data_IF_313921517036
#
_entry.id   IF_313921517036
#
_cell.length_a   1.000
_cell.length_b   1.000
_cell.length_c   1.000
_cell.angle_alpha   90.00
_cell.angle_beta   90.00
_cell.angle_gamma   90.00
#
_symmetry.space_group_name_H-M   'P 1'
#
loop_
_entity.id
_entity.type
_entity.pdbx_description
1 polymer ?
#
# COMPACT_ATOMS: atom_id res chain seq x y z
N UNK A 1 4.97 78.48 21.06
CA UNK A 1 5.51 77.48 20.72
C UNK A 1 4.93 76.12 21.32
N UNK A 2 4.12 76.12 20.64
CA UNK A 2 3.24 74.55 20.40
C UNK A 2 4.42 73.69 19.79
N UNK A 3 4.38 71.96 20.63
CA UNK A 3 5.14 71.21 20.25
C UNK A 3 3.87 69.85 19.86
N UNK A 4 4.10 69.34 18.52
CA UNK A 4 3.41 69.07 17.92
C UNK A 4 4.27 66.99 18.42
N UNK A 5 3.58 66.26 18.94
CA UNK A 5 3.93 65.37 18.90
C UNK A 5 3.09 63.86 18.12
N UNK A 6 4.10 63.86 16.82
CA UNK A 6 3.98 62.75 16.55
C UNK A 6 3.66 61.26 17.09
N UNK A 7 3.10 60.49 16.79
CA UNK A 7 3.01 59.26 17.29
C UNK A 7 3.31 58.35 16.45
N UNK A 8 4.01 57.75 16.19
CA UNK A 8 4.28 56.82 14.97
C UNK A 8 3.79 55.46 15.85
N UNK A 9 2.76 54.88 15.36
CA UNK A 9 2.13 53.44 15.34
C UNK A 9 2.97 52.54 14.85
N UNK A 10 4.03 51.70 15.39
CA UNK A 10 4.38 50.57 15.03
C UNK A 10 3.59 49.85 14.90
N UNK A 11 2.90 49.83 13.92
CA UNK A 11 1.87 48.07 13.67
C UNK A 11 3.04 46.82 13.35
N UNK A 12 3.42 46.36 14.67
CA UNK A 12 3.76 44.88 14.59
C UNK A 12 2.85 44.07 13.87
N UNK A 13 2.79 43.87 13.08
CA UNK A 13 2.58 42.45 12.11
C UNK A 13 3.09 41.19 12.19
N UNK A 14 2.41 40.82 13.10
CA UNK A 14 2.15 39.44 13.67
C UNK A 14 2.38 38.86 12.50
N UNK A 15 3.45 38.30 11.65
CA UNK A 15 3.47 37.88 10.31
C UNK A 15 3.28 36.27 11.50
N UNK A 16 2.21 35.62 10.99
CA UNK A 16 2.51 34.11 11.36
C UNK A 16 3.56 33.37 10.56
N UNK A 17 3.78 32.72 11.55
CA UNK A 17 5.84 31.69 10.77
C UNK A 17 4.73 31.10 9.54
N UNK A 18 5.14 31.36 8.26
CA UNK A 18 4.61 30.21 7.35
C UNK A 18 5.46 29.32 7.07
N UNK A 19 5.47 28.53 7.88
CA UNK A 19 5.92 26.97 7.65
C UNK A 19 6.24 26.33 6.73
N UNK A 20 6.98 26.84 5.92
CA UNK A 20 6.72 25.87 4.26
C UNK A 20 6.82 24.63 4.38
N UNK A 21 5.82 23.97 3.99
CA UNK A 21 5.57 23.09 3.94
C UNK A 21 6.42 22.01 3.11
N UNK A 22 7.09 21.15 3.93
CA UNK A 22 7.89 20.10 2.97
C UNK A 22 7.04 19.74 1.66
N UNK A 23 7.89 20.13 0.66
CA UNK A 23 7.61 19.24 -0.55
C UNK A 23 7.57 18.10 -0.83
N UNK A 24 7.13 17.11 -1.40
CA UNK A 24 7.22 15.75 -1.76
C UNK A 24 7.43 16.11 -3.28
N UNK A 25 7.79 16.70 -3.65
CA UNK A 25 7.69 16.96 -5.35
C UNK A 25 9.30 16.51 -5.87
N UNK A 26 9.48 15.49 -6.75
CA UNK A 26 10.09 14.84 -7.66
C UNK A 26 10.14 13.37 -7.71
N UNK A 27 11.55 12.92 -8.12
CA UNK A 27 11.54 11.69 -8.34
C UNK A 27 11.77 10.86 -7.49
N UNK A 28 11.29 9.47 -7.06
CA UNK A 28 11.41 9.00 -6.20
C UNK A 28 11.26 7.24 -6.63
N UNK A 29 12.24 6.48 -4.95
CA UNK A 29 12.37 4.96 -5.88
C UNK A 29 11.97 4.18 -4.20
N UNK A 30 11.59 3.05 -4.21
CA UNK A 30 11.96 2.45 -2.99
C UNK A 30 13.42 1.96 -3.02
N UNK A 31 13.61 1.85 -1.39
CA UNK A 31 14.77 0.93 -0.79
C UNK A 31 14.14 -0.61 -0.87
N UNK A 32 14.24 -0.98 -1.75
CA UNK A 32 14.32 -2.32 -1.90
C UNK A 32 15.00 -3.41 -0.80
N UNK A 33 15.81 -2.98 0.01
CA UNK A 33 16.57 -3.95 0.98
C UNK A 33 15.22 -3.63 2.05
N UNK A 34 14.53 -3.11 2.32
CA UNK A 34 13.62 -3.39 3.25
C UNK A 34 12.29 -4.52 3.27
N UNK A 35 12.27 -5.28 3.86
CA UNK A 35 11.42 -6.67 3.81
C UNK A 35 11.33 -6.92 2.52
N UNK A 36 12.55 -7.41 1.97
CA UNK A 36 12.99 -7.88 0.76
C UNK A 36 11.84 -8.94 0.57
N UNK A 37 11.89 -9.96 1.54
CA UNK A 37 11.00 -11.31 1.23
C UNK A 37 9.94 -11.40 1.17
N UNK A 38 9.20 -10.50 1.62
CA UNK A 38 8.15 -10.28 1.35
C UNK A 38 7.08 -8.86 0.64
N UNK A 39 8.50 -7.99 0.23
CA UNK A 39 7.98 -7.29 -0.78
C UNK A 39 8.03 -8.02 -2.34
N UNK A 40 8.96 -8.09 -3.16
CA UNK A 40 8.89 -8.47 -4.48
C UNK A 40 7.99 -9.83 -5.09
N UNK A 41 9.14 -10.91 -3.93
CA UNK A 41 8.75 -11.96 -4.40
C UNK A 41 7.07 -12.60 -3.74
N UNK A 42 6.71 -11.81 -2.82
CA UNK A 42 5.59 -12.23 -1.68
C UNK A 42 5.73 -13.13 -0.92
N UNK A 43 5.36 -13.83 0.11
CA UNK A 43 5.11 -14.79 0.77
C UNK A 43 5.22 -16.31 0.27
N UNK A 44 5.50 -16.90 0.72
CA UNK A 44 5.40 -18.56 -0.20
C UNK A 44 3.64 -18.93 0.32
N UNK A 45 3.32 -19.62 -0.29
CA UNK A 45 1.95 -20.33 -0.63
C UNK A 45 1.36 -20.87 1.02
N UNK A 46 0.43 -20.74 1.44
CA UNK A 46 0.27 -21.09 3.11
C UNK A 46 1.16 -20.17 4.25
N UNK A 47 1.77 -19.20 3.98
CA UNK A 47 2.85 -18.97 4.90
C UNK A 47 1.66 -17.21 4.77
N UNK A 48 0.85 -17.20 6.43
CA UNK A 48 0.20 -16.03 7.23
C UNK A 48 0.55 -15.62 8.24
N UNK A 49 1.69 -15.82 8.42
CA UNK A 49 2.25 -15.48 9.63
C UNK A 49 2.44 -13.81 9.58
N UNK A 50 1.92 -13.51 10.94
CA UNK A 50 2.26 -11.64 11.05
C UNK A 50 0.94 -10.93 10.17
N UNK A 51 0.72 -11.70 9.92
CA UNK A 51 -0.70 -11.23 8.77
C UNK A 51 -2.72 -11.05 9.61
N UNK A 52 -2.71 -10.01 9.45
CA UNK A 52 -3.89 -9.78 10.62
C UNK A 52 -5.22 -9.98 9.64
N UNK A 53 -5.21 -11.45 9.01
CA UNK A 53 -6.01 -11.99 8.29
C UNK A 53 -7.05 -12.66 9.24
N UNK A 54 -8.48 -12.84 8.68
CA UNK A 54 -9.60 -13.67 8.89
C UNK A 54 -9.75 -14.91 8.38
N UNK A 55 -10.30 -15.82 8.79
CA UNK A 55 -10.96 -17.01 8.13
C UNK A 55 -11.22 -17.01 7.15
N UNK A 56 -11.84 -15.60 6.41
CA UNK A 56 -12.15 -15.54 4.88
C UNK A 56 -11.53 -15.76 4.14
N UNK A 57 -10.82 -14.83 4.79
CA UNK A 57 -8.97 -14.18 3.88
C UNK A 57 -8.56 -15.53 3.77
N UNK A 58 -8.03 -16.54 4.76
CA UNK A 58 -7.33 -17.52 4.80
C UNK A 58 -8.14 -18.27 3.50
N UNK A 59 -9.58 -18.90 3.67
CA UNK A 59 -10.07 -19.28 2.66
C UNK A 59 -10.14 -19.49 1.19
N UNK A 60 -9.59 -18.27 0.93
CA UNK A 60 -9.54 -17.28 -0.01
C UNK A 60 -7.84 -17.72 -1.04
N UNK A 61 -7.16 -17.69 -0.06
CA UNK A 61 -6.20 -17.40 -0.23
C UNK A 61 -5.24 -18.90 -0.33
N UNK A 62 -6.16 -19.76 0.31
CA UNK A 62 -5.79 -21.43 0.35
C UNK A 62 -6.31 -21.67 -0.99
N UNK A 63 -6.81 -21.04 -1.73
CA UNK A 63 -7.62 -21.27 -3.08
C UNK A 63 -6.64 -21.17 -4.17
N UNK A 64 -5.96 -20.42 -3.36
CA UNK A 64 -4.95 -19.65 -4.67
C UNK A 64 -3.69 -20.31 -5.75
N UNK A 65 -3.79 -20.59 -7.01
CA UNK A 65 -3.54 -20.87 -8.01
C UNK A 65 -2.46 -20.24 -8.59
N UNK A 66 -0.92 -20.29 -8.27
CA UNK A 66 0.18 -19.03 -8.93
C UNK A 66 -0.01 -18.65 -10.47
N UNK A 67 -0.67 -20.14 -11.25
CA UNK A 67 -0.81 -19.51 -12.49
C UNK A 67 -2.31 -19.07 -13.01
N UNK A 68 -2.77 -18.15 -12.16
CA UNK A 68 -3.77 -17.58 -12.74
C UNK A 68 -2.97 -16.19 -12.94
N UNK A 69 -1.96 -15.58 -12.97
CA UNK A 69 -1.88 -14.53 -13.30
C UNK A 69 -1.71 -14.73 -15.04
N UNK A 70 -1.35 -16.04 -15.74
CA UNK A 70 -1.57 -16.37 -17.27
C UNK A 70 -2.88 -17.01 -17.52
N UNK A 71 -4.37 -16.40 -17.13
CA UNK A 71 -5.36 -16.38 -17.93
C UNK A 71 -5.63 -14.98 -18.10
N UNK A 72 -6.59 -14.76 -18.80
CA UNK A 72 -6.62 -13.84 -19.81
C UNK A 72 -7.35 -12.68 -18.88
N UNK A 73 -8.18 -12.48 -17.71
CA UNK A 73 -8.64 -11.86 -16.94
C UNK A 73 -7.90 -11.06 -16.00
N UNK A 74 -6.81 -11.88 -15.73
CA UNK A 74 -5.83 -11.47 -15.25
C UNK A 74 -4.68 -10.68 -15.48
N UNK A 75 -4.51 -10.61 -16.67
CA UNK A 75 -3.36 -10.48 -17.06
C UNK A 75 -3.53 -8.83 -17.08
N UNK A 76 -2.45 -8.45 -16.91
CA UNK A 76 -2.16 -7.02 -16.58
C UNK A 76 -3.00 -6.32 -15.88
N UNK A 77 -3.73 -7.48 -14.96
CA UNK A 77 -4.35 -6.77 -13.51
C UNK A 77 -3.44 -5.54 -12.95
N UNK A 78 -3.78 -4.59 -12.36
CA UNK A 78 -2.73 -3.28 -11.83
C UNK A 78 -3.07 -3.49 -10.37
N UNK A 79 -2.17 -3.26 -9.41
CA UNK A 79 -2.05 -3.45 -8.65
C UNK A 79 -2.79 -2.17 -7.86
N UNK A 80 -3.68 -2.31 -6.42
CA UNK A 80 -3.97 -1.23 -6.10
C UNK A 80 -3.44 -0.53 -4.99
N UNK A 81 -3.91 0.61 -4.34
CA UNK A 81 -3.12 1.50 -3.85
C UNK A 81 -2.88 0.70 -2.41
N UNK A 82 -3.21 -0.20 -1.68
CA UNK A 82 -2.81 -0.87 -0.64
C UNK A 82 -1.19 -1.52 -1.14
N UNK A 83 -0.97 -1.97 -2.19
CA UNK A 83 -0.37 -2.94 -2.79
C UNK A 83 0.61 -1.92 -3.61
N UNK A 84 0.62 -1.43 -4.07
CA UNK A 84 1.27 -0.83 -5.52
C UNK A 84 3.03 -0.23 -5.01
N UNK A 85 2.97 0.57 -3.65
CA UNK A 85 3.89 1.03 -3.15
C UNK A 85 5.49 -0.41 -2.67
N UNK A 86 4.61 -1.46 -2.48
CA UNK A 86 5.42 -2.35 -2.54
C UNK A 86 6.22 -3.06 -3.46
N UNK A 87 5.81 -2.85 -4.78
CA UNK A 87 6.48 -3.31 -5.76
C UNK A 87 7.98 -2.59 -6.10
N UNK A 88 8.79 -2.72 -7.48
CA UNK A 88 9.36 -2.07 -8.09
C UNK A 88 9.02 -0.61 -8.53
N UNK A 89 8.67 0.28 -7.65
CA UNK A 89 8.19 0.87 -8.50
C UNK A 89 9.19 2.34 -8.29
N UNK A 90 9.24 3.05 -9.10
CA UNK A 90 9.56 4.61 -9.33
C UNK A 90 8.16 5.38 -9.66
N UNK A 91 8.26 6.58 -8.76
CA UNK A 91 7.20 7.14 -8.94
C UNK A 91 7.54 8.95 -8.84
N UNK A 92 6.64 9.66 -9.86
CA UNK A 92 6.70 11.19 -9.48
C UNK A 92 5.94 11.79 -8.85
N UNK A 93 6.21 13.02 -8.17
CA UNK A 93 5.17 13.37 -7.54
C UNK A 93 5.44 14.64 -7.84
N UNK A 94 3.82 15.72 -8.08
CA UNK A 94 4.20 17.33 -8.45
C UNK A 94 2.86 17.61 -8.15
N UNK A 95 3.13 18.99 -7.65
CA UNK A 95 1.63 19.93 -7.35
C UNK A 95 1.09 20.36 -8.45
N UNK A 96 -0.54 20.02 -8.23
CA UNK A 96 -1.58 20.86 -9.20
C UNK A 96 -1.92 22.12 -8.62
N UNK A 97 -1.73 23.15 -8.83
CA UNK A 97 -2.33 24.29 -8.66
C UNK A 97 -2.84 24.94 -9.42
N UNK A 98 -4.40 25.74 -8.45
CA UNK A 98 -4.98 26.63 -9.37
C UNK A 98 -4.52 27.86 -9.97
N UNK A 99 -5.00 27.87 -10.97
CA UNK A 99 -4.43 29.10 -11.70
C UNK A 99 -4.40 30.29 -11.40
N UNK A 100 -5.63 30.93 -10.66
CA UNK A 100 -5.53 31.90 -10.02
C UNK A 100 -4.93 32.10 -8.64
N UNK A 101 -5.77 31.19 -7.88
CA UNK A 101 -5.08 31.44 -6.37
C UNK A 101 -3.63 31.06 -6.43
N UNK A 102 -3.07 30.21 -7.20
CA UNK A 102 -2.21 29.38 -6.74
C UNK A 102 -1.47 28.25 -5.68
N UNK A 103 -2.64 28.19 -5.15
CA UNK A 103 -3.16 27.32 -4.12
C UNK A 103 -2.99 25.84 -4.66
N UNK A 104 -2.70 24.69 -3.92
CA UNK A 104 -2.12 23.26 -4.06
C UNK A 104 -3.63 22.83 -4.09
N UNK A 105 -4.27 22.82 -5.18
CA UNK A 105 -5.46 21.82 -5.22
C UNK A 105 -5.86 20.36 -5.54
N UNK A 106 -4.77 19.60 -5.86
CA UNK A 106 -4.05 18.79 -6.16
C UNK A 106 -2.20 17.95 -5.82
N UNK A 107 -2.25 16.71 -5.40
CA UNK A 107 -0.61 15.80 -5.17
C UNK A 107 -1.04 14.63 -6.44
N UNK A 108 -0.26 14.97 -7.61
CA UNK A 108 -0.13 13.98 -8.71
C UNK A 108 0.82 13.23 -8.07
N UNK A 109 0.34 11.79 -8.65
CA UNK A 109 1.51 10.94 -8.62
C UNK A 109 1.50 10.16 -10.23
N UNK A 110 2.94 9.66 -10.61
CA UNK A 110 2.86 8.84 -11.99
C UNK A 110 3.72 7.67 -11.19
N UNK A 111 3.19 6.31 -11.32
CA UNK A 111 4.12 5.22 -10.83
C UNK A 111 4.37 4.33 -12.18
N UNK A 112 5.27 4.25 -12.08
CA UNK A 112 5.63 3.20 -13.38
C UNK A 112 5.59 2.13 -13.78
N UNK A 113 5.32 1.37 -12.56
CA UNK A 113 4.87 -0.27 -12.42
C UNK A 113 3.01 0.24 -13.16
N UNK A 114 2.96 -0.33 -14.38
CA UNK A 114 1.27 -0.31 -14.76
C UNK A 114 1.11 0.84 -15.22
N UNK A 115 2.03 2.25 -15.36
CA UNK A 115 1.57 3.53 -15.61
C UNK A 115 0.49 3.74 -14.81
N UNK A 116 0.55 3.72 -13.81
CA UNK A 116 -0.75 4.11 -12.92
C UNK A 116 -0.58 5.75 -12.53
N UNK A 117 -1.69 6.06 -12.40
CA UNK A 117 -1.99 7.51 -12.31
C UNK A 117 -2.97 8.08 -10.61
N UNK A 118 -2.61 8.53 -10.15
CA UNK A 118 -3.06 8.93 -8.48
C UNK A 118 -3.21 10.06 -8.60
N UNK A 119 -4.84 10.85 -8.30
CA UNK A 119 -4.75 12.17 -7.54
C UNK A 119 -4.96 12.26 -6.07
N UNK A 120 -4.50 13.13 -5.19
CA UNK A 120 -4.92 13.20 -3.86
C UNK A 120 -5.00 14.65 -4.17
N UNK A 121 -6.60 14.64 -3.58
CA UNK A 121 -7.21 15.89 -3.89
C UNK A 121 -6.39 16.72 -2.56
N UNK A 122 -6.31 18.18 -2.48
CA UNK A 122 -5.77 19.18 -1.45
C UNK A 122 -7.37 19.87 -0.80
N UNK A 123 -8.32 20.02 -1.60
CA UNK A 123 -9.10 21.04 -1.46
C UNK A 123 -9.97 20.85 -0.40
N UNK A 124 -10.11 19.51 0.69
CA UNK A 124 -11.10 19.53 1.16
C UNK A 124 -12.55 18.87 0.88
N UNK A 125 -12.31 18.45 -0.42
CA UNK A 125 -13.67 17.70 -0.72
C UNK A 125 -14.39 16.73 -0.18
N UNK A 126 -15.21 16.27 0.00
CA UNK A 126 -15.50 15.32 0.34
C UNK A 126 -15.78 14.02 -0.51
N UNK A 127 -15.42 12.65 0.05
CA UNK A 127 -15.32 11.62 -0.79
C UNK A 127 -16.50 11.39 -1.69
N UNK A 128 -16.58 10.49 -2.49
CA UNK A 128 -18.01 10.66 -3.07
C UNK A 128 -18.83 9.42 -2.23
N UNK A 129 -20.08 8.92 -2.94
CA UNK A 129 -21.00 8.13 -2.32
C UNK A 129 -20.53 6.35 -1.99
N UNK A 130 -20.76 5.77 -1.40
CA UNK A 130 -20.49 4.42 -1.83
C UNK A 130 -21.16 3.03 -3.09
N UNK A 131 -21.80 4.04 -3.69
CA UNK A 131 -21.94 3.61 -4.66
C UNK A 131 -21.39 3.65 -5.87
N UNK A 132 -20.63 5.12 -5.85
CA UNK A 132 -19.60 5.47 -7.22
C UNK A 132 -18.63 4.17 -7.77
N UNK A 133 -18.42 4.28 -8.73
CA UNK A 133 -17.41 3.30 -9.05
C UNK A 133 -15.94 3.17 -8.75
N UNK A 134 -14.91 2.04 -8.37
CA UNK A 134 -14.13 1.86 -7.71
C UNK A 134 -13.39 1.82 -9.07
N UNK A 135 -12.09 2.12 -8.36
CA UNK A 135 -10.46 2.23 -9.41
C UNK A 135 -9.33 1.61 -8.48
N UNK A 136 -8.35 1.33 -9.29
CA UNK A 136 -7.24 0.58 -8.52
C UNK A 136 -6.47 1.56 -7.65
N UNK A 137 -6.43 3.09 -7.69
CA UNK A 137 -5.73 4.41 -6.84
C UNK A 137 -7.23 4.68 -6.54
N UNK A 138 -8.04 3.85 -5.96
CA UNK A 138 -9.33 4.20 -4.82
C UNK A 138 -9.54 6.08 -5.33
N UNK A 139 -10.16 6.97 -4.87
CA UNK A 139 -10.69 8.16 -4.96
C UNK A 139 -9.76 8.49 -3.14
N UNK A 140 -8.55 9.50 -3.45
CA UNK A 140 -8.14 9.79 -2.34
C UNK A 140 -7.87 11.58 -1.93
N UNK A 141 -8.07 11.54 -0.73
CA UNK A 141 -8.07 13.39 -0.65
C UNK A 141 -6.50 13.11 0.83
N UNK A 142 -5.85 14.51 0.53
CA UNK A 142 -4.91 14.74 1.50
C UNK A 142 -5.13 15.65 2.77
N UNK A 143 -4.47 15.75 3.80
CA UNK A 143 -4.28 17.46 4.31
C UNK A 143 -3.06 17.00 5.42
N UNK A 144 -2.40 18.23 5.45
CA UNK A 144 -0.70 18.41 6.27
C UNK A 144 -1.26 18.32 7.42
N UNK A 145 -0.31 17.65 8.58
CA UNK A 145 -0.05 17.75 9.50
C UNK A 145 1.39 18.26 10.15
N UNK A 146 1.04 19.39 9.89
CA UNK A 146 2.89 20.00 10.17
C UNK A 146 3.65 19.33 8.81
N UNK A 147 4.31 18.69 8.87
CA UNK A 147 5.18 17.78 8.32
C UNK A 147 4.68 16.87 7.33
N UNK A 148 4.01 16.08 8.41
CA UNK A 148 2.99 14.52 7.98
C UNK A 148 1.92 15.42 6.81
N UNK A 149 2.01 14.47 5.25
CA UNK A 149 0.72 14.40 4.84
C UNK A 149 0.30 13.43 5.21
N UNK A 150 -1.23 13.33 5.80
CA UNK A 150 -2.25 12.55 5.82
C UNK A 150 -3.04 11.58 4.62
N UNK A 151 -2.89 10.99 4.05
CA UNK A 151 -3.84 10.38 2.76
C UNK A 151 -4.95 9.76 2.93
N UNK A 152 -5.94 9.94 2.81
CA UNK A 152 -7.31 8.69 3.24
C UNK A 152 -7.38 8.60 1.52
N UNK A 153 -7.93 7.18 1.79
CA UNK A 153 -8.53 6.65 0.35
C UNK A 153 -9.46 5.87 0.43
N UNK A 154 -10.47 5.76 0.01
CA UNK A 154 -11.56 4.39 -0.44
C UNK A 154 -11.87 4.65 -1.68
N UNK A 155 -12.70 3.33 -1.89
CA UNK A 155 -13.32 3.20 -3.47
C UNK A 155 -12.51 2.41 -4.76
N UNK A 156 -11.56 1.82 -3.72
CA UNK A 156 -10.46 0.60 -4.19
C UNK A 156 -11.33 -0.67 -4.57
N UNK A 157 -10.46 -0.98 -5.66
CA UNK A 157 -10.79 -2.28 -6.77
C UNK A 157 -10.07 -3.13 -5.47
N UNK A 158 -11.08 -4.37 -5.28
CA UNK A 158 -10.56 -5.50 -4.83
C UNK A 158 -9.55 -6.17 -5.24
N UNK A 159 -8.46 -6.70 -4.78
CA UNK A 159 -7.10 -7.41 -5.29
C UNK A 159 -6.90 -8.32 -4.00
N UNK A 160 -5.32 -8.27 -4.29
CA UNK A 160 -4.72 -9.33 -3.01
C UNK A 160 -4.01 -7.81 -2.26
N UNK A 161 -3.82 -8.27 -0.60
CA UNK A 161 -2.71 -8.16 0.12
C UNK A 161 -1.38 -8.40 -0.27
N UNK A 162 -1.05 -9.51 -0.53
CA UNK A 162 -0.37 -9.86 -1.07
C UNK A 162 -0.04 -11.21 -2.59
N UNK A 163 0.91 -11.56 -3.05
CA UNK A 163 1.22 -12.50 -4.52
C UNK A 163 0.71 -13.64 -4.42
N UNK A 164 0.44 -14.13 -3.06
CA UNK A 164 0.53 -15.02 -2.76
C UNK A 164 -1.13 -15.65 -2.36
N UNK A 165 -2.10 -14.68 -3.07
CA UNK A 165 -3.78 -14.61 -2.85
C UNK A 165 -4.15 -13.82 -1.72
N UNK A 166 -3.33 -13.84 -0.55
CA UNK A 166 -3.99 -13.35 0.22
C UNK A 166 -4.61 -12.17 -0.05
N UNK A 167 -6.26 -11.79 0.26
CA UNK A 167 -6.75 -10.73 -0.96
C UNK A 167 -7.36 -9.41 0.03
N UNK A 168 -7.81 -8.22 -0.71
CA UNK A 168 -8.18 -7.40 -0.10
C UNK A 168 -9.64 -7.05 -0.49
N UNK A 169 -10.59 -6.33 0.13
CA UNK A 169 -11.78 -6.54 -0.55
C UNK A 169 -12.52 -5.15 -1.02
N UNK A 170 -13.07 -4.68 -1.90
CA UNK A 170 -13.78 -3.53 -2.28
C UNK A 170 -14.29 -2.45 -0.90
N UNK A 171 -14.56 -2.91 0.23
CA UNK A 171 -14.54 -2.27 1.37
C UNK A 171 -12.74 -1.87 2.15
N UNK A 172 -12.26 -1.82 0.92
CA UNK A 172 -10.55 -1.53 1.48
C UNK A 172 -10.75 -0.26 1.73
N UNK A 173 -10.19 0.55 3.30
CA UNK A 173 -9.81 2.16 3.08
C UNK A 173 -8.01 1.69 4.03
N UNK A 174 -7.91 2.81 3.11
CA UNK A 174 -6.14 3.16 3.69
C UNK A 174 -6.01 4.91 3.79
N UNK A 175 -5.62 4.65 4.92
CA UNK A 175 -4.55 5.97 5.60
C UNK A 175 -3.21 5.87 5.36
N UNK A 176 -2.74 6.80 4.88
CA UNK A 176 -1.22 7.11 4.73
C UNK A 176 -0.54 8.21 5.31
N UNK A 177 0.47 7.96 5.75
CA UNK A 177 1.46 9.47 6.64
C UNK A 177 2.76 9.07 5.11
N UNK A 178 3.00 10.30 4.83
CA UNK A 178 4.31 10.76 4.01
C UNK A 178 4.64 11.87 4.83
N UNK A 179 6.06 11.31 5.28
CA UNK A 179 7.08 11.76 6.17
C UNK A 179 8.50 11.88 5.33
N UNK A 180 8.82 13.21 4.82
CA UNK A 180 9.87 13.35 4.08
C UNK A 180 10.92 14.14 4.91
N UNK A 181 11.65 13.56 5.05
CA UNK A 181 13.57 13.51 5.68
C UNK A 181 14.32 13.89 4.63
N UNK A 182 14.50 15.08 4.36
CA UNK A 182 15.88 15.49 3.35
C UNK A 182 15.13 14.64 2.10
N UNK A 183 16.38 13.64 1.61
CA UNK A 183 15.99 12.57 0.23
C UNK A 183 15.51 11.91 0.22
N UNK A 184 14.76 11.74 1.58
CA UNK A 184 13.86 10.24 2.21
C UNK A 184 12.59 10.59 2.26
N UNK A 185 11.75 10.02 2.00
CA UNK A 185 10.34 9.71 2.22
C UNK A 185 10.11 8.48 3.14
N UNK A 186 10.00 8.62 4.43
CA UNK A 186 8.61 7.63 5.54
C UNK A 186 7.71 7.32 4.78
N UNK A 187 7.26 6.70 4.01
CA UNK A 187 5.39 6.46 4.08
C UNK A 187 5.18 5.06 5.42
N UNK A 188 4.24 5.74 5.98
CA UNK A 188 3.39 4.27 7.04
C UNK A 188 2.17 4.23 5.98
N UNK A 189 1.36 3.64 5.79
CA UNK A 189 0.21 2.91 5.17
C UNK A 189 -0.56 1.81 6.20
N UNK A 190 -1.85 2.24 6.75
CA UNK A 190 -2.94 1.64 7.78
C UNK A 190 -3.93 1.41 6.56
N UNK A 191 -4.20 -0.18 6.62
CA UNK A 191 -4.95 -0.68 5.56
C UNK A 191 -5.89 -1.35 6.67
N UNK A 192 -7.32 -0.64 6.18
CA UNK A 192 -8.08 -1.58 7.13
C UNK A 192 -9.66 -2.43 6.09
N UNK A 193 -9.65 -2.95 6.30
CA UNK A 193 -10.37 -3.98 5.24
C UNK A 193 -11.75 -4.75 6.27
N UNK A 194 -13.09 -4.50 6.55
CA UNK A 194 -13.85 -4.89 7.28
C UNK A 194 -14.26 -6.51 7.12
N UNK A 195 -13.83 -6.92 6.02
CA UNK A 195 -14.46 -8.38 4.78
C UNK A 195 -13.12 -9.29 5.26
N UNK A 196 -11.80 -8.96 5.26
CA UNK A 196 -11.08 -10.40 4.93
C UNK A 196 -9.98 -9.63 6.51
N UNK A 197 -9.66 -8.35 7.01
CA UNK A 197 -8.85 -8.26 8.19
C UNK A 197 -9.65 -8.60 9.51
N UNK A 198 -8.34 -9.01 10.35
CA UNK A 198 -9.04 -9.16 11.97
C UNK A 198 -8.87 -7.80 12.19
N UNK A 199 -7.77 -7.21 11.85
CA UNK A 199 -6.96 -5.43 12.81
C UNK A 199 -6.53 -5.27 11.99
N UNK A 200 -6.36 -3.87 11.70
CA UNK A 200 -5.44 -2.96 10.83
C UNK A 200 -4.33 -3.65 10.35
N UNK A 201 -4.07 -3.83 9.38
CA UNK A 201 -2.21 -3.63 8.46
C UNK A 201 -1.54 -2.67 8.51
N UNK A 202 -0.78 -2.64 8.92
CA UNK A 202 0.36 -1.23 9.07
C UNK A 202 1.74 -2.18 8.36
N UNK A 203 1.77 -1.19 7.30
CA UNK A 203 3.37 -1.77 6.49
C UNK A 203 4.03 -0.22 6.52
N UNK A 204 5.31 -0.04 6.32
CA UNK A 204 6.41 1.10 6.47
C UNK A 204 7.31 0.97 5.28
N UNK A 205 7.56 1.57 4.52
CA UNK A 205 8.24 1.71 3.61
C UNK A 205 9.09 3.34 3.03
N UNK A 206 10.70 3.31 3.00
CA UNK A 206 10.97 4.08 2.65
C UNK A 206 11.03 4.59 1.15
N UNK A 207 11.41 5.68 1.03
CA UNK A 207 11.80 5.64 -0.84
C UNK A 207 12.91 6.81 -0.80
N UNK A 208 13.75 6.83 -1.64
CA UNK A 208 14.88 7.66 -1.89
C UNK A 208 14.95 9.01 -3.01
N UNK A 209 15.42 10.11 -3.06
CA UNK A 209 15.06 10.95 -4.15
C UNK A 209 15.90 10.32 -4.68
N UNK A 210 15.59 10.54 -6.26
CA UNK A 210 16.56 10.54 -7.67
C UNK A 210 17.10 11.31 -8.32
N UNK A 211 18.48 11.63 -8.28
CA UNK A 211 19.41 12.54 -8.87
C UNK A 211 18.93 12.74 -10.41
N UNK A 212 18.01 11.68 -11.04
CA UNK A 212 18.33 11.44 -12.60
C UNK A 212 16.93 11.84 -13.02
N UNK A 213 16.05 12.68 -13.53
CA UNK A 213 14.66 12.67 -14.11
C UNK A 213 14.42 12.14 -15.63
N UNK A 214 15.59 11.05 -15.56
CA UNK A 214 15.50 10.20 -17.27
C UNK A 214 15.29 8.74 -17.00
N UNK A 215 14.72 8.21 -15.54
CA UNK A 215 15.04 6.72 -15.44
C UNK A 215 13.31 6.46 -14.89
N UNK A 216 12.19 6.84 -15.71
CA UNK A 216 11.15 6.52 -15.35
C UNK A 216 11.39 5.50 -16.07
N UNK A 217 11.11 4.04 -15.22
CA UNK A 217 11.28 2.80 -15.84
C UNK A 217 9.75 2.93 -16.35
N UNK A 218 9.33 2.33 -17.30
CA UNK A 218 7.90 2.11 -17.43
C UNK A 218 7.94 0.64 -17.86
N UNK A 219 7.37 0.14 -17.05
CA UNK A 219 7.24 -1.42 -16.39
C UNK A 219 5.39 -2.13 -17.34
N UNK A 220 5.79 -1.49 -18.70
CA UNK A 220 4.42 -2.42 -18.90
C UNK A 220 4.04 -2.99 -19.24
N UNK A 221 3.01 -3.75 -19.54
CA UNK A 221 2.40 -4.89 -19.40
C UNK A 221 2.18 -5.49 -20.69
N UNK A 222 3.04 -6.54 -20.77
CA UNK A 222 2.82 -7.61 -22.23
C UNK A 222 1.75 -8.99 -21.51
N UNK A 223 1.18 -9.14 -22.51
CA UNK A 223 0.14 -10.33 -22.04
C UNK A 223 1.17 -11.46 -22.02
N UNK A 224 1.20 -12.32 -21.34
CA UNK A 224 1.99 -13.94 -22.27
C UNK A 224 1.11 -14.60 -21.46
N UNK A 225 1.05 -16.08 -22.25
CA UNK A 225 0.81 -17.17 -21.58
C UNK A 225 1.86 -17.89 -20.69
N UNK A 226 2.08 -17.37 -19.68
CA UNK A 226 2.96 -18.41 -18.50
C UNK A 226 2.43 -19.85 -18.32
N UNK A 227 1.15 -20.18 -18.24
CA UNK A 227 0.99 -21.47 -18.43
C UNK A 227 -0.28 -22.15 -18.84
N UNK A 228 0.05 -22.78 -19.64
CA UNK A 228 -0.18 -23.44 -21.16
C UNK A 228 -2.13 -24.14 -19.77
N UNK A 229 -3.28 -23.82 -20.28
CA UNK A 229 -4.28 -24.51 -19.77
C UNK A 229 -4.90 -24.83 -20.81
N UNK A 230 -5.69 -26.33 -20.16
CA UNK A 230 -6.79 -27.12 -21.14
C UNK A 230 -8.23 -25.94 -20.66
N UNK A 231 -9.16 -25.83 -22.41
CA UNK A 231 -9.98 -25.26 -21.73
C UNK A 231 -11.04 -25.72 -20.81
N UNK A 232 -11.69 -24.35 -20.36
CA UNK A 232 -12.13 -24.98 -18.88
C UNK A 232 -11.65 -25.13 -17.71
N UNK A 233 -10.32 -24.91 -17.82
CA UNK A 233 -9.76 -25.51 -16.39
C UNK A 233 -10.17 -23.99 -15.87
N UNK A 234 -10.18 -24.43 -14.53
CA UNK A 234 -10.30 -22.99 -13.22
C UNK A 234 -9.21 -22.96 -12.87
N UNK A 235 -8.72 -22.02 -12.44
CA UNK A 235 -7.07 -21.51 -12.18
C UNK A 235 -7.33 -21.49 -10.44
N UNK A 236 -8.30 -22.71 -9.58
CA UNK A 236 -8.51 -22.07 -8.43
C UNK A 236 -8.82 -23.63 -8.30
N UNK A 237 -7.93 -23.83 -6.67
CA UNK A 237 -7.97 -25.04 -6.01
C UNK A 237 -9.21 -25.01 -5.31
N UNK A 238 -10.26 -26.28 -5.33
CA UNK A 238 -10.87 -26.56 -4.17
C UNK A 238 -10.38 -26.49 -2.76
N UNK A 239 -11.18 -26.21 -1.05
CA UNK A 239 -10.73 -26.43 -0.53
C UNK A 239 -9.93 -27.64 0.16
N UNK A 240 -9.23 -26.89 0.75
CA UNK A 240 -7.67 -28.10 0.77
C UNK A 240 -7.53 -29.54 -0.09
N UNK A 241 -7.54 -28.70 -1.32
CA UNK A 241 -6.93 -29.88 -2.61
C UNK A 241 -5.63 -28.89 -2.90
N UNK A 242 -5.42 -27.74 -2.70
CA UNK A 242 -4.11 -26.94 -3.06
C UNK A 242 -2.96 -27.65 -2.28
N UNK A 243 -1.99 -28.30 -2.80
CA UNK A 243 -0.78 -28.93 -2.61
C UNK A 243 0.54 -28.44 -1.89
N UNK A 244 0.29 -27.18 -2.56
CA UNK A 244 1.36 -25.75 -1.89
C UNK A 244 0.71 -25.35 -0.53
N UNK A 245 0.08 -25.69 0.06
CA UNK A 245 -0.15 -24.60 1.15
C UNK A 245 0.76 -25.26 2.51
N UNK A 246 1.06 -26.67 2.13
CA UNK A 246 2.07 -27.36 3.33
C UNK A 246 3.71 -27.20 3.16
N UNK A 247 4.15 -26.19 1.79
CA UNK A 247 5.22 -26.07 1.82
C UNK A 247 6.33 -25.12 2.23
N UNK A 248 5.47 -24.09 2.54
CA UNK A 248 6.30 -23.11 3.58
C UNK A 248 6.95 -23.91 4.88
N UNK A 249 5.43 -24.77 5.54
CA UNK A 249 5.75 -25.58 6.80
C UNK A 249 6.97 -26.34 6.56
N UNK A 250 6.68 -27.39 5.52
CA UNK A 250 7.83 -28.07 5.59
C UNK A 250 9.12 -27.89 5.43
N UNK A 251 9.00 -26.81 4.41
CA UNK A 251 10.85 -25.98 3.95
C UNK A 251 11.59 -25.48 5.54
N UNK A 252 10.48 -24.87 6.74
CA UNK A 252 10.87 -24.31 7.54
C UNK A 252 10.99 -24.96 9.22
N UNK A 253 10.77 -26.35 8.80
CA UNK A 253 10.42 -27.40 9.67
C UNK A 253 9.37 -26.84 10.83
N UNK A 254 8.23 -26.12 10.80
CA UNK A 254 7.40 -25.54 11.50
C UNK A 254 6.03 -26.39 12.09
N UNK A 255 5.11 -26.20 12.71
CA UNK A 255 3.59 -27.18 12.19
C UNK A 255 3.32 -26.52 10.97
N UNK A 256 2.30 -26.68 10.46
CA UNK A 256 1.22 -25.76 9.10
C UNK A 256 0.19 -25.41 10.23
N UNK A 257 0.06 -25.64 11.28
CA UNK A 257 -0.97 -24.58 11.81
C UNK A 257 -0.23 -23.22 12.58
N UNK A 258 1.13 -23.20 12.40
CA UNK A 258 1.73 -22.11 12.98
C UNK A 258 2.27 -21.29 11.95
N UNK A 259 2.66 -21.77 11.06
CA UNK A 259 2.78 -20.81 9.43
C UNK A 259 1.16 -20.15 8.90
N UNK A 260 0.43 -20.79 9.53
CA UNK A 260 -1.31 -20.14 9.38
C UNK A 260 -1.88 -19.60 10.37
N UNK A 261 -0.88 -19.26 10.96
CA UNK A 261 -1.47 -18.13 12.46
C UNK A 261 -2.05 -17.18 12.32
N UNK A 262 -1.26 -16.32 11.40
CA UNK A 262 -1.38 -14.84 11.12
C UNK A 262 -1.57 -14.37 12.37
N UNK A 263 -1.87 -12.99 12.50
CA UNK A 263 -1.26 -11.88 13.55
C UNK A 263 -0.90 -12.42 15.13
N UNK A 264 -1.60 -13.23 16.00
CA UNK A 264 -1.35 -13.98 17.04
C UNK A 264 0.03 -14.58 16.80
N UNK A 265 0.70 -14.68 15.97
CA UNK A 265 1.91 -15.23 15.34
C UNK A 265 3.26 -13.80 16.09
N UNK A 266 2.54 -13.02 15.82
CA UNK A 266 3.74 -11.78 16.21
C UNK A 266 3.44 -11.15 17.77
N UNK A 267 2.90 -11.77 18.57
CA UNK A 267 2.41 -11.83 20.18
C UNK A 267 3.35 -12.86 20.62
N UNK A 268 4.23 -12.31 21.66
CA UNK A 268 4.89 -13.16 22.40
C UNK A 268 4.69 -14.32 23.05
N UNK A 269 3.74 -14.37 23.40
CA UNK A 269 2.47 -15.64 23.60
C UNK A 269 2.80 -16.92 22.76
N UNK A 270 2.56 -16.16 21.88
CA UNK A 270 2.57 -17.43 20.77
C UNK A 270 3.47 -18.05 20.65
N UNK A 271 4.76 -17.74 21.18
CA UNK A 271 6.09 -18.36 21.41
C UNK A 271 5.93 -19.48 22.41
N UNK A 272 5.28 -19.83 23.18
CA UNK A 272 4.78 -20.92 24.35
C UNK A 272 4.08 -21.94 23.65
N UNK A 273 2.79 -21.27 22.70
CA UNK A 273 1.67 -22.34 21.77
C UNK A 273 2.87 -22.62 20.87
N UNK A 274 3.82 -22.32 20.15
CA UNK A 274 4.58 -23.19 19.58
C UNK A 274 5.28 -23.81 19.70
N UNK A 275 6.17 -23.48 21.24
CA UNK A 275 6.88 -24.56 21.76
C UNK A 275 5.87 -25.91 22.05
N UNK A 276 5.27 -25.80 22.20
CA UNK A 276 4.30 -26.88 22.59
C UNK A 276 4.00 -27.66 21.47
N UNK A 277 3.31 -26.99 20.36
CA UNK A 277 3.10 -28.07 18.88
C UNK A 277 4.53 -28.45 18.51
N UNK A 278 5.16 -28.18 18.50
CA UNK A 278 7.02 -28.67 18.63
C UNK A 278 7.28 -29.87 18.74
N UNK A 279 7.03 -30.17 20.73
CA UNK A 279 6.49 -31.13 21.83
C UNK A 279 5.86 -31.92 21.34
N UNK A 280 4.77 -31.86 21.25
CA UNK A 280 3.16 -32.63 20.60
C UNK A 280 3.39 -33.20 19.47
N UNK A 281 4.55 -33.17 18.28
CA UNK A 281 4.45 -33.92 17.14
C UNK A 281 5.34 -34.72 16.82
N UNK A 282 6.05 -35.00 18.27
CA UNK A 282 7.19 -36.07 18.07
C UNK A 282 6.63 -37.48 18.89
#
# INVERSE_FOLDING_TARGET
MKKVFVLVAFALAVGRPAFAQISLEGEWVGRYQEDQMDRVPGGDLGDYTGLPINDAARFYADSWDISRSSVPEHQCEVYNVGHIFRGPNQFRIWNERDPDSQEVVAIKMYLGTYEQWRTIWMDGRPHPADYMPHTWMGFSTGEWHGDDLVITTDHIKAEFLRRDGVPYSDKLTVVEHWIRHGDVITHVMIATDPVYLSEPMINTEEFVRMDRSNTNWLYNCETAEEVPRLKHDVPNFLPGKNPSLTYFADQVGLPQEAVRGGAETMYPEYREKLRQMMRGGK
#
